data_IF_050012187498
#
_entry.id   IF_050012187498
#
_cell.length_a   1.000
_cell.length_b   1.000
_cell.length_c   1.000
_cell.angle_alpha   90.00
_cell.angle_beta   90.00
_cell.angle_gamma   90.00
#
_symmetry.space_group_name_H-M   'P 1'
#
loop_
_entity.id
_entity.type
_entity.pdbx_description
1 polymer ?
#
# COMPACT_ATOMS: atom_id res chain seq x y z
N UNK A 1 15.78 -31.96 -18.78
CA UNK A 1 14.95 -31.27 -18.80
C UNK A 1 15.47 -29.83 -19.70
N UNK A 2 15.29 -30.11 -20.71
CA UNK A 2 16.70 -28.87 -21.63
C UNK A 2 15.03 -27.92 -22.44
N UNK A 3 14.20 -27.51 -21.91
CA UNK A 3 13.29 -26.29 -22.34
C UNK A 3 13.01 -24.78 -22.55
N UNK A 4 14.29 -24.41 -21.56
CA UNK A 4 14.74 -22.90 -22.05
C UNK A 4 15.65 -22.15 -22.61
N UNK A 5 15.91 -23.17 -24.28
CA UNK A 5 17.23 -22.78 -24.54
C UNK A 5 16.42 -22.23 -26.25
N UNK A 6 15.32 -21.58 -25.94
CA UNK A 6 15.00 -20.46 -27.25
C UNK A 6 14.91 -19.08 -27.03
N UNK A 7 14.99 -18.54 -28.50
CA UNK A 7 15.16 -17.04 -28.43
C UNK A 7 13.69 -16.86 -28.43
N UNK A 8 13.00 -16.84 -27.73
CA UNK A 8 11.43 -16.37 -27.66
C UNK A 8 11.27 -15.64 -26.72
N UNK A 9 10.95 -14.29 -27.69
CA UNK A 9 10.63 -13.25 -27.57
C UNK A 9 9.56 -12.90 -26.64
N UNK A 10 8.74 -13.69 -26.98
CA UNK A 10 7.59 -13.82 -26.11
C UNK A 10 7.38 -14.80 -24.88
N UNK A 11 8.08 -15.39 -25.08
CA UNK A 11 8.24 -16.15 -23.40
C UNK A 11 8.81 -15.60 -22.24
N UNK A 12 10.00 -14.36 -22.80
CA UNK A 12 10.70 -13.64 -22.01
C UNK A 12 9.38 -12.31 -21.80
N UNK A 13 8.84 -12.19 -22.43
CA UNK A 13 7.93 -11.55 -22.09
C UNK A 13 6.29 -11.98 -21.05
N UNK A 14 6.00 -12.86 -21.28
CA UNK A 14 5.66 -13.48 -19.65
C UNK A 14 6.00 -13.41 -18.79
N UNK A 15 7.51 -13.93 -18.73
CA UNK A 15 8.31 -14.35 -17.53
C UNK A 15 8.79 -12.87 -17.14
N UNK A 16 8.75 -11.58 -17.80
CA UNK A 16 9.03 -10.54 -17.03
C UNK A 16 7.66 -9.91 -16.55
N UNK A 17 6.46 -10.11 -16.82
CA UNK A 17 5.22 -9.56 -16.64
C UNK A 17 4.86 -10.27 -15.05
N UNK A 18 5.08 -11.49 -15.54
CA UNK A 18 4.98 -12.61 -13.95
C UNK A 18 5.69 -11.94 -13.05
N UNK A 19 6.67 -11.91 -13.18
CA UNK A 19 7.94 -11.39 -12.16
C UNK A 19 7.44 -10.15 -11.46
N UNK A 20 7.17 -9.32 -12.53
CA UNK A 20 6.78 -7.96 -11.78
C UNK A 20 5.69 -8.11 -11.13
N UNK A 21 4.34 -8.79 -11.69
CA UNK A 21 3.46 -9.13 -10.61
C UNK A 21 3.45 -9.66 -9.64
N UNK A 22 4.49 -10.42 -9.42
CA UNK A 22 4.67 -11.44 -8.45
C UNK A 22 5.08 -10.49 -7.26
N UNK A 23 6.40 -9.56 -7.93
CA UNK A 23 7.08 -8.74 -6.96
C UNK A 23 6.16 -7.67 -6.50
N UNK A 24 5.13 -7.02 -6.99
CA UNK A 24 4.02 -6.13 -6.74
C UNK A 24 3.31 -6.69 -6.03
N UNK A 25 2.44 -8.15 -5.99
CA UNK A 25 2.13 -8.62 -4.99
C UNK A 25 2.63 -8.85 -3.60
N UNK A 26 3.74 -8.80 -3.30
CA UNK A 26 5.12 -9.19 -2.21
C UNK A 26 4.73 -8.08 -1.82
N UNK A 27 5.19 -6.96 -2.60
CA UNK A 27 5.33 -5.25 -2.03
C UNK A 27 3.71 -5.26 -0.75
N UNK A 28 2.75 -5.46 -1.87
CA UNK A 28 1.36 -5.05 -1.42
C UNK A 28 1.14 -5.62 0.22
N UNK A 29 1.34 -7.11 0.17
CA UNK A 29 1.41 -8.08 0.97
C UNK A 29 1.87 -7.47 2.15
N UNK A 30 3.51 -7.28 2.24
CA UNK A 30 4.34 -6.40 2.85
C UNK A 30 3.45 -5.10 3.65
N UNK A 31 3.42 -4.41 2.64
CA UNK A 31 2.41 -3.31 3.09
C UNK A 31 1.72 -3.60 3.87
N UNK A 32 0.73 -4.25 3.81
CA UNK A 32 -0.59 -4.52 4.50
C UNK A 32 -0.64 -5.25 5.78
N UNK A 33 0.83 -6.58 5.97
CA UNK A 33 0.91 -6.47 7.07
C UNK A 33 1.37 -5.60 8.12
N UNK A 34 2.54 -4.74 7.57
CA UNK A 34 2.86 -3.88 8.33
C UNK A 34 2.11 -2.74 8.87
N UNK A 35 0.85 -2.47 8.14
CA UNK A 35 -0.26 -1.37 8.13
C UNK A 35 -1.08 -2.09 9.38
N UNK A 36 -1.09 -3.82 9.67
CA UNK A 36 -1.95 -4.12 10.55
C UNK A 36 -1.23 -4.35 11.79
N UNK A 37 0.06 -4.82 11.65
CA UNK A 37 1.29 -4.12 12.72
C UNK A 37 1.03 -3.02 13.47
N UNK A 38 1.21 -1.81 12.50
CA UNK A 38 1.29 -0.45 13.01
C UNK A 38 0.01 -0.34 13.33
N UNK A 39 -0.98 -0.68 13.39
CA UNK A 39 -2.18 -0.53 13.97
C UNK A 39 -2.63 -0.99 15.14
N UNK A 40 -2.33 -2.25 15.20
CA UNK A 40 -2.00 -2.56 16.89
C UNK A 40 -1.02 -2.59 17.57
N UNK A 41 0.19 -1.82 16.94
CA UNK A 41 1.04 -1.21 17.72
C UNK A 41 0.26 0.21 18.34
N UNK A 42 -0.22 1.55 17.36
CA UNK A 42 -0.15 2.33 17.69
C UNK A 42 -2.05 2.56 19.03
N UNK A 43 -2.80 1.17 18.36
CA UNK A 43 -3.92 1.49 18.67
C UNK A 43 -4.90 3.30 19.10
N UNK A 44 -4.28 4.01 18.04
CA UNK A 44 -4.92 5.46 17.79
C UNK A 44 -6.59 5.43 17.61
N UNK A 45 -7.22 5.91 18.29
CA UNK A 45 -8.70 6.06 18.36
C UNK A 45 -9.39 7.03 16.99
N UNK A 46 -10.51 6.49 16.55
CA UNK A 46 -10.39 7.28 15.20
C UNK A 46 -11.06 8.17 15.30
N UNK A 47 -11.47 9.60 14.42
CA UNK A 47 -12.54 10.90 15.17
C UNK A 47 -13.69 10.26 15.38
N UNK A 48 -14.49 9.63 14.83
CA UNK A 48 -16.13 9.46 15.00
C UNK A 48 -16.39 7.87 16.43
N UNK A 49 -15.15 8.21 16.82
CA UNK A 49 -14.92 6.93 18.11
C UNK A 49 -16.22 6.89 19.03
N UNK A 50 -16.64 8.19 19.47
CA UNK A 50 -17.54 8.36 20.97
C UNK A 50 -18.69 8.15 19.72
N UNK A 51 -18.89 8.65 18.86
CA UNK A 51 -20.36 7.89 18.00
C UNK A 51 -20.52 6.81 17.71
N UNK A 52 -19.29 5.83 17.48
CA UNK A 52 -19.26 4.40 17.66
C UNK A 52 -19.57 3.34 19.22
N UNK A 53 -19.01 4.25 19.76
CA UNK A 53 -18.78 3.22 21.34
C UNK A 53 -19.69 3.66 22.31
N UNK A 54 -20.77 5.12 21.70
CA UNK A 54 -22.09 5.27 22.72
C UNK A 54 -21.38 5.02 24.10
N UNK A 55 -20.31 5.86 24.99
CA UNK A 55 -19.88 6.04 26.40
C UNK A 55 -21.53 5.57 27.40
N UNK A 56 -21.30 5.23 28.42
CA UNK A 56 -21.94 5.02 29.68
C UNK A 56 -21.61 5.81 30.36
N UNK A 57 -21.92 7.19 30.30
CA UNK A 57 -21.52 8.49 31.75
C UNK A 57 -21.76 8.11 32.38
N UNK A 58 -22.78 7.09 32.91
CA UNK A 58 -22.75 7.00 34.13
C UNK A 58 -21.84 5.95 35.02
N UNK A 59 -21.25 5.39 34.33
CA UNK A 59 -19.84 4.56 35.00
C UNK A 59 -18.21 5.38 35.09
N UNK A 60 -18.76 6.33 33.97
CA UNK A 60 -17.35 6.91 34.28
C UNK A 60 -17.05 7.89 34.97
N UNK A 61 -16.05 7.78 35.83
CA UNK A 61 -15.68 8.73 36.89
C UNK A 61 -14.85 9.79 36.31
N UNK A 62 -15.47 11.51 36.09
CA UNK A 62 -14.87 12.25 35.56
C UNK A 62 -14.78 13.32 36.52
N UNK A 63 -15.22 13.10 38.19
CA UNK A 63 -14.73 14.26 39.33
C UNK A 63 -13.51 15.13 39.22
N UNK A 64 -12.11 14.36 38.89
CA UNK A 64 -10.98 14.06 39.18
C UNK A 64 -9.62 13.75 37.72
N UNK A 65 -10.45 14.11 36.97
CA UNK A 65 -9.57 13.73 35.41
C UNK A 65 -9.73 14.91 34.75
N UNK A 66 -8.34 15.12 34.11
CA UNK A 66 -8.43 16.30 32.39
C UNK A 66 -9.21 15.19 31.51
N UNK A 67 -8.58 13.77 31.26
CA UNK A 67 -8.98 13.02 30.43
C UNK A 67 -9.15 11.55 31.23
N UNK A 68 -10.02 10.96 29.93
CA UNK A 68 -10.20 9.56 30.97
C UNK A 68 -9.80 8.48 30.30
N UNK A 69 -9.07 7.25 30.42
CA UNK A 69 -8.33 6.62 29.68
C UNK A 69 -9.10 5.87 28.61
N UNK A 70 -8.65 5.46 27.15
CA UNK A 70 -9.44 4.61 26.82
C UNK A 70 -9.95 3.18 27.43
N UNK A 71 -9.44 2.67 28.22
CA UNK A 71 -9.03 1.53 28.62
C UNK A 71 -10.20 1.63 29.98
N UNK A 72 -10.83 2.66 30.34
CA UNK A 72 -11.84 3.18 31.16
C UNK A 72 -13.17 3.47 30.63
N UNK A 73 -13.38 3.65 29.29
CA UNK A 73 -14.00 3.48 28.73
C UNK A 73 -15.07 2.60 28.11
N UNK A 74 -16.42 2.65 29.11
CA UNK A 74 -17.54 1.57 28.90
C UNK A 74 -18.33 2.13 27.46
N UNK A 75 -18.50 1.41 26.38
CA UNK A 75 -18.99 1.51 25.73
C UNK A 75 -20.44 0.58 25.63
N UNK A 76 -21.52 1.10 25.00
CA UNK A 76 -22.70 0.81 24.87
C UNK A 76 -23.58 0.33 23.75
N UNK A 77 -22.29 0.39 22.56
CA UNK A 77 -22.88 -0.55 21.55
C UNK A 77 -22.46 -1.62 21.83
N UNK A 78 -23.39 -2.45 21.14
CA UNK A 78 -23.02 -4.36 21.29
C UNK A 78 -21.98 -4.81 20.08
N UNK A 79 -22.27 -3.91 19.15
CA UNK A 79 -21.34 -4.53 17.95
C UNK A 79 -19.55 -3.85 18.15
N UNK A 80 -19.05 -4.87 18.92
CA UNK A 80 -17.43 -5.18 19.61
C UNK A 80 -16.82 -5.01 18.44
N UNK A 81 -16.94 -5.43 17.35
CA UNK A 81 -16.54 -5.21 15.72
C UNK A 81 -16.59 -3.92 15.22
N UNK A 82 -17.43 -3.39 15.41
CA UNK A 82 -17.59 -1.68 15.40
C UNK A 82 -16.53 -0.66 16.24
N UNK A 83 -16.62 -1.06 17.56
CA UNK A 83 -16.00 -0.73 18.65
C UNK A 83 -14.60 -0.84 18.36
N UNK A 84 -14.18 -1.81 17.69
CA UNK A 84 -12.51 -2.46 17.63
C UNK A 84 -12.14 -2.40 16.24
N UNK A 85 -12.88 -1.67 15.46
CA UNK A 85 -12.50 -0.45 13.82
C UNK A 85 -12.10 0.70 14.68
N UNK A 86 -13.25 1.32 15.68
CA UNK A 86 -13.00 2.56 15.88
C UNK A 86 -11.82 2.97 16.47
N UNK A 87 -11.09 1.78 17.30
CA UNK A 87 -10.00 1.77 18.23
C UNK A 87 -8.52 1.50 16.92
N UNK A 88 -8.92 1.68 15.87
CA UNK A 88 -7.57 1.75 15.32
C UNK A 88 -7.65 2.59 13.96
N UNK A 89 -6.78 4.07 14.06
CA UNK A 89 -6.70 4.71 13.20
C UNK A 89 -5.58 4.71 12.39
N UNK A 90 -4.54 4.74 13.21
CA UNK A 90 -3.09 5.14 12.49
C UNK A 90 -2.64 3.71 11.99
N UNK A 91 -1.78 3.60 10.54
CA UNK A 91 -1.90 4.58 10.15
C UNK A 91 -3.41 4.38 8.81
N UNK A 92 -3.42 4.85 7.69
CA UNK A 92 -5.15 5.11 6.86
C UNK A 92 -4.68 4.14 5.70
N UNK A 93 -5.54 2.67 5.71
CA UNK A 93 -5.39 1.38 5.23
C UNK A 93 -5.60 1.94 3.79
N UNK A 94 -6.83 2.81 3.75
CA UNK A 94 -7.10 3.24 2.18
C UNK A 94 -6.37 4.12 1.55
N UNK A 95 -5.62 5.20 2.17
CA UNK A 95 -4.63 5.69 1.82
C UNK A 95 -3.29 5.17 1.40
N UNK A 96 -2.90 3.83 2.06
CA UNK A 96 -1.60 3.47 1.97
C UNK A 96 -2.18 2.54 0.38
N UNK A 97 -3.10 1.78 0.28
CA UNK A 97 -3.48 1.10 -0.55
C UNK A 97 -3.43 1.70 -1.95
N UNK A 98 -4.29 2.64 -1.95
CA UNK A 98 -4.51 4.00 -2.94
C UNK A 98 -3.24 4.39 -3.64
N UNK A 99 -2.27 5.08 -2.66
CA UNK A 99 -1.13 5.50 -2.81
C UNK A 99 -0.04 4.29 -3.47
N UNK A 100 -0.09 3.08 -2.72
CA UNK A 100 0.62 2.10 -3.00
C UNK A 100 0.78 1.34 -5.01
N UNK A 101 -0.79 1.30 -5.17
CA UNK A 101 -0.77 1.49 -6.96
C UNK A 101 -0.24 2.65 -7.87
N UNK A 102 -1.40 3.65 -7.14
CA UNK A 102 -0.48 5.09 -7.74
C UNK A 102 1.03 5.57 -7.74
N UNK A 103 2.07 4.83 -6.97
CA UNK A 103 3.85 5.48 -7.20
C UNK A 103 3.96 3.58 -7.89
N UNK A 104 3.69 2.73 -7.68
CA UNK A 104 3.51 1.65 -9.11
C UNK A 104 3.31 2.23 -10.32
N UNK A 105 2.40 2.96 -10.74
CA UNK A 105 2.02 2.98 -11.82
C UNK A 105 2.81 4.23 -12.12
N UNK A 106 3.22 5.07 -11.34
CA UNK A 106 4.24 6.26 -11.71
C UNK A 106 5.75 5.51 -12.34
N UNK A 107 6.10 4.97 -11.78
CA UNK A 107 7.20 3.99 -11.74
C UNK A 107 7.64 3.43 -13.13
N UNK A 108 6.47 2.15 -12.98
CA UNK A 108 6.07 1.35 -14.48
C UNK A 108 5.81 1.90 -15.38
N UNK A 109 4.94 3.23 -15.60
CA UNK A 109 4.48 3.31 -16.95
C UNK A 109 5.21 4.38 -17.73
N UNK A 110 6.01 5.38 -16.49
CA UNK A 110 7.11 6.28 -16.98
C UNK A 110 8.67 5.52 -17.52
N UNK A 111 8.72 4.58 -17.07
CA UNK A 111 9.90 3.56 -17.67
C UNK A 111 9.70 2.98 -18.72
N UNK A 112 8.30 2.15 -18.56
CA UNK A 112 7.92 1.73 -20.49
C UNK A 112 7.87 2.65 -21.21
N UNK A 113 7.13 3.94 -20.85
CA UNK A 113 7.09 5.02 -21.90
C UNK A 113 8.88 5.79 -22.21
N UNK A 114 9.49 5.93 -21.58
CA UNK A 114 11.41 6.13 -21.74
C UNK A 114 12.04 5.04 -22.42
N UNK A 115 11.75 3.59 -22.01
CA UNK A 115 12.76 2.87 -22.52
C UNK A 115 11.70 2.14 -24.04
N UNK A 116 10.87 2.21 -24.75
CA UNK A 116 10.52 2.05 -25.56
C UNK A 116 10.39 3.34 -26.54
N UNK A 117 10.10 4.12 -26.19
CA UNK A 117 10.38 5.76 -26.88
C UNK A 117 8.98 5.91 -27.24
N UNK A 118 7.82 5.10 -27.97
CA UNK A 118 6.82 5.19 -28.54
C UNK A 118 5.89 6.22 -27.85
N UNK A 119 5.51 6.96 -28.34
CA UNK A 119 4.78 8.50 -28.30
C UNK A 119 3.43 8.10 -27.88
N UNK A 120 2.68 7.40 -28.51
CA UNK A 120 1.28 6.53 -27.75
C UNK A 120 1.55 6.36 -26.41
N UNK A 121 2.77 5.51 -25.83
CA UNK A 121 2.50 5.15 -24.04
C UNK A 121 2.68 6.14 -23.59
N UNK A 122 3.21 7.50 -23.87
CA UNK A 122 3.59 8.30 -23.22
C UNK A 122 2.01 9.45 -22.87
N UNK A 123 1.01 9.07 -23.80
CA UNK A 123 -0.63 9.52 -23.70
C UNK A 123 -1.14 8.56 -22.82
N UNK A 124 -0.82 7.49 -23.49
CA UNK A 124 -1.24 6.29 -22.45
C UNK A 124 -0.70 6.75 -20.60
N UNK A 125 0.16 6.92 -20.38
CA UNK A 125 0.97 7.36 -18.95
C UNK A 125 -0.07 8.26 -18.47
N UNK A 126 -0.14 9.16 -18.86
CA UNK A 126 -0.24 10.48 -18.52
C UNK A 126 -2.42 10.87 -18.38
N UNK A 127 -2.96 9.63 -19.43
CA UNK A 127 -3.98 9.65 -19.25
C UNK A 127 -4.60 8.23 -17.58
N UNK A 128 -3.93 7.28 -17.71
CA UNK A 128 -3.46 6.47 -16.38
C UNK A 128 -3.56 7.62 -15.52
N UNK A 129 -2.06 7.92 -15.32
CA UNK A 129 -1.89 8.94 -13.93
C UNK A 129 -3.08 9.93 -13.59
N UNK A 130 -3.53 10.43 -14.71
CA UNK A 130 -4.59 11.51 -14.22
C UNK A 130 -5.36 10.58 -13.60
N UNK A 131 -6.05 9.83 -13.76
CA UNK A 131 -7.58 8.99 -13.24
C UNK A 131 -7.09 8.45 -12.09
N UNK A 132 -5.31 8.06 -12.35
CA UNK A 132 -4.81 7.66 -10.70
C UNK A 132 -5.18 8.94 -9.70
N UNK A 133 -4.64 9.86 -10.09
CA UNK A 133 -4.34 10.87 -9.11
C UNK A 133 -5.64 11.19 -8.62
N UNK A 134 -6.79 11.48 -9.00
CA UNK A 134 -8.19 11.97 -9.05
C UNK A 134 -8.62 10.98 -7.91
N UNK A 135 -8.32 9.74 -8.44
CA UNK A 135 -9.22 8.69 -7.48
C UNK A 135 -8.42 8.38 -6.09
N UNK A 136 -7.05 8.95 -6.27
CA UNK A 136 -6.11 8.53 -5.31
C UNK A 136 -6.34 9.68 -4.13
N UNK A 137 -6.58 10.87 -4.51
CA UNK A 137 -6.86 11.87 -3.81
C UNK A 137 -8.09 12.38 -3.12
N UNK A 138 -9.07 11.57 -4.25
CA UNK A 138 -11.04 11.39 -3.67
C UNK A 138 -10.25 10.57 -2.26
N UNK A 139 -9.68 9.70 -2.09
CA UNK A 139 -9.63 8.48 -1.49
C UNK A 139 -9.32 8.92 -0.29
N UNK A 140 -8.50 9.90 -0.28
CA UNK A 140 -7.22 10.49 0.69
C UNK A 140 -8.39 11.68 1.63
N UNK A 141 -9.29 12.45 0.56
CA UNK A 141 -10.15 13.18 1.08
C UNK A 141 -11.15 12.96 1.80
N UNK A 142 -11.80 11.69 1.58
CA UNK A 142 -13.14 11.18 2.44
C UNK A 142 -12.97 10.46 3.13
N UNK A 143 -11.04 9.97 3.58
CA UNK A 143 -10.66 9.71 4.65
C UNK A 143 -11.04 10.61 6.12
N UNK A 144 -10.62 11.99 5.93
CA UNK A 144 -10.86 12.90 6.31
C UNK A 144 -11.92 13.46 6.59
N UNK A 145 -12.99 13.92 5.54
CA UNK A 145 -14.27 14.62 5.66
C UNK A 145 -15.06 13.40 6.05
N UNK A 146 -15.14 12.13 5.99
CA UNK A 146 -15.77 11.27 6.37
C UNK A 146 -15.48 10.85 8.07
N UNK A 147 -14.73 11.55 8.92
CA UNK A 147 -14.32 11.79 10.37
C UNK A 147 -13.57 9.96 10.33
N UNK A 148 -12.85 9.56 9.43
CA UNK A 148 -12.62 8.45 9.49
C UNK A 148 -11.40 8.19 9.94
N UNK A 149 -10.53 9.14 9.61
CA UNK A 149 -8.83 9.31 9.98
C UNK A 149 -8.32 10.71 10.06
N UNK A 150 -7.47 11.13 10.80
CA UNK A 150 -7.05 12.41 11.07
C UNK A 150 -5.71 12.44 9.92
N UNK A 151 -5.60 13.85 9.12
CA UNK A 151 -4.79 14.14 8.44
C UNK A 151 -3.27 13.56 8.37
N UNK A 152 -2.99 13.22 9.72
CA UNK A 152 -1.70 12.93 10.29
C UNK A 152 -1.52 10.98 9.63
N UNK A 153 -2.87 10.35 9.91
CA UNK A 153 -3.21 8.97 9.65
C UNK A 153 -3.31 8.84 8.02
N UNK A 154 -3.55 9.48 7.42
CA UNK A 154 -3.59 9.86 5.65
C UNK A 154 -2.18 9.98 5.67
N UNK A 155 -1.30 10.68 5.88
CA UNK A 155 0.11 11.06 5.65
C UNK A 155 0.90 9.65 6.36
N UNK A 156 0.44 8.98 7.53
CA UNK A 156 0.99 7.73 7.84
C UNK A 156 0.68 6.50 6.55
N UNK A 157 -0.17 7.07 5.93
CA UNK A 157 -0.36 5.88 4.72
C UNK A 157 0.12 6.22 3.70
N UNK A 158 0.29 7.03 3.20
CA UNK A 158 0.99 7.51 2.14
C UNK A 158 2.49 6.91 2.29
N UNK A 159 3.34 7.81 3.48
CA UNK A 159 4.85 7.05 3.94
C UNK A 159 4.79 5.85 3.99
N UNK A 160 4.17 4.97 4.46
CA UNK A 160 3.76 3.05 4.29
C UNK A 160 4.17 2.93 2.79
N UNK A 161 3.18 2.99 2.28
CA UNK A 161 3.08 3.06 0.48
C UNK A 161 4.48 3.39 0.01
N UNK A 162 5.04 4.71 0.86
CA UNK A 162 6.38 4.76 -0.19
C UNK A 162 7.73 3.70 0.53
N UNK A 163 7.62 3.50 1.79
CA UNK A 163 8.34 2.77 2.19
C UNK A 163 8.41 0.92 1.61
N UNK A 164 7.08 0.84 1.27
CA UNK A 164 6.69 -0.53 0.67
C UNK A 164 7.48 -0.53 -1.08
N UNK A 165 6.86 0.19 -1.83
CA UNK A 165 7.24 0.28 -3.31
C UNK A 165 8.47 0.83 -3.62
N UNK A 166 9.34 1.49 -3.27
CA UNK A 166 10.59 2.41 -3.81
C UNK A 166 11.50 1.63 -3.32
N UNK A 167 11.67 0.93 -2.24
CA UNK A 167 13.14 0.08 -2.13
C UNK A 167 12.91 -1.05 -3.27
N UNK A 168 11.62 -2.15 -3.64
CA UNK A 168 11.70 -2.66 -4.72
C UNK A 168 11.69 -2.49 -6.31
N UNK A 169 10.87 -1.07 -6.58
CA UNK A 169 10.35 -0.64 -7.77
C UNK A 169 11.67 0.97 -8.31
N UNK A 170 11.91 1.68 -6.96
CA UNK A 170 12.80 2.65 -7.09
C UNK A 170 13.83 2.50 -8.07
N UNK A 171 14.64 0.94 -7.90
CA UNK A 171 15.63 0.69 -8.56
C UNK A 171 15.77 -0.05 -9.72
N UNK A 172 14.30 -0.64 -9.90
CA UNK A 172 13.85 -1.65 -11.53
C UNK A 172 14.04 -0.94 -12.40
N UNK A 173 14.93 -1.50 -13.37
CA UNK A 173 15.03 -1.19 -14.57
C UNK A 173 15.52 0.22 -14.85
N UNK A 174 16.43 0.52 -13.91
CA UNK A 174 17.45 1.90 -14.43
C UNK A 174 18.63 1.76 -15.53
N UNK A 175 18.93 0.41 -15.96
CA UNK A 175 19.67 0.29 -17.11
C UNK A 175 18.87 -0.22 -18.17
N UNK A 176 18.84 0.07 -19.41
CA UNK A 176 18.28 -0.75 -20.53
C UNK A 176 18.99 -2.17 -20.24
N UNK A 177 19.87 -2.51 -20.11
CA UNK A 177 20.39 -3.86 -19.53
C UNK A 177 19.35 -5.07 -18.50
N UNK A 178 18.52 -4.06 -17.79
CA UNK A 178 17.32 -4.56 -16.63
C UNK A 178 16.59 -5.27 -17.56
N UNK A 179 16.12 -4.75 -18.40
CA UNK A 179 14.73 -4.70 -19.78
C UNK A 179 15.39 -5.92 -20.60
N UNK A 180 16.42 -5.86 -21.37
CA UNK A 180 16.70 -6.29 -22.56
C UNK A 180 17.61 -7.49 -22.38
N UNK A 181 18.37 -7.67 -21.59
CA UNK A 181 19.40 -8.58 -21.01
C UNK A 181 18.92 -10.05 -20.84
N UNK A 182 19.47 -10.50 -21.78
CA UNK A 182 19.26 -12.10 -21.61
C UNK A 182 19.15 -12.38 -19.64
N UNK A 183 17.86 -13.04 -19.57
CA UNK A 183 18.17 -13.34 -18.21
C UNK A 183 18.82 -14.80 -18.05
N UNK A 184 20.45 -14.70 -18.27
CA UNK A 184 20.90 -16.61 -17.87
C UNK A 184 20.44 -17.09 -16.64
N UNK A 185 19.38 -17.47 -16.26
CA UNK A 185 19.05 -18.49 -14.99
C UNK A 185 20.82 -19.38 -15.19
N UNK A 186 21.68 -18.69 -14.85
CA UNK A 186 23.01 -19.59 -14.43
C UNK A 186 22.30 -20.56 -13.39
N UNK A 187 22.38 -21.52 -13.60
CA UNK A 187 21.85 -23.06 -13.16
C UNK A 187 22.60 -23.09 -12.23
N UNK A 188 23.00 -22.87 -10.72
CA UNK A 188 23.81 -23.32 -9.69
C UNK A 188 24.14 -24.66 -9.55
N UNK A 189 24.92 -25.17 -10.21
CA UNK A 189 24.99 -26.62 -10.16
C UNK A 189 25.96 -26.71 -8.95
N UNK A 190 25.06 -27.81 -8.16
CA UNK A 190 25.62 -27.78 -6.84
C UNK A 190 27.07 -28.81 -7.11
N UNK A 191 28.31 -28.07 -6.62
CA UNK A 191 29.39 -29.13 -6.41
C UNK A 191 29.37 -29.66 -5.22
N UNK A 192 29.25 -31.33 -5.85
CA UNK A 192 29.24 -32.46 -5.24
C UNK A 192 31.04 -32.75 -5.23
N UNK A 193 31.55 -32.73 -4.94
CA UNK A 193 33.09 -33.37 -4.71
C UNK A 193 32.74 -34.85 -4.20
#
# INVERSE_FOLDING_TARGET
LSIFKGKNKLANYFTTATLLYLKYLITFAVCVFLMEYLKCAFGRLRPHFLAVCQPDWSRMDCSNKESIPVSETFCMNPDTRRIRTARTSFPSGHTAAAFHIWIFLALYLTRVARHTGISSLYHTRNVVMAIFTVWTAFTAITRVTDYWHYPSDVLGGVVLAMVCVLPVFGNLWRTSEDVYGPRNLEKQRPHFE
#
